data_IF_703411250295
#
_entry.id   IF_703411250295
#
_cell.length_a   1.000
_cell.length_b   1.000
_cell.length_c   1.000
_cell.angle_alpha   90.00
_cell.angle_beta   90.00
_cell.angle_gamma   90.00
#
_symmetry.space_group_name_H-M   'P 1'
#
loop_
_entity.id
_entity.type
_entity.pdbx_description
1 polymer ?
#
# COMPACT_ATOMS: atom_id res chain seq x y z
N UNK A 1 -12.87 -6.89 5.36
CA UNK A 1 -12.49 -7.53 6.45
C UNK A 1 -11.03 -6.99 7.15
N UNK A 2 -11.14 -5.94 8.30
CA UNK A 2 -9.83 -5.50 8.42
C UNK A 2 -9.27 -6.38 9.83
N UNK A 3 -7.77 -6.20 8.59
CA UNK A 3 -7.14 -7.20 9.82
C UNK A 3 -6.34 -6.11 10.80
N UNK A 4 -6.32 -6.49 11.73
CA UNK A 4 -6.59 -5.43 12.81
C UNK A 4 -5.11 -5.30 13.83
N UNK A 5 -4.09 -6.37 12.88
CA UNK A 5 -2.47 -6.16 12.82
C UNK A 5 -2.42 -7.59 13.27
N UNK A 6 -1.19 -8.28 12.45
CA UNK A 6 -0.40 -9.41 12.35
C UNK A 6 0.80 -8.92 12.84
N UNK A 7 1.70 -9.72 14.09
CA UNK A 7 2.76 -9.89 14.90
C UNK A 7 3.92 -10.98 14.30
N UNK A 8 5.02 -10.79 14.12
CA UNK A 8 5.98 -11.67 13.52
C UNK A 8 7.35 -11.45 14.23
N UNK A 9 7.58 -11.92 15.05
CA UNK A 9 8.44 -11.50 15.93
C UNK A 9 8.73 -9.96 17.03
N UNK A 10 10.25 -9.31 15.84
CA UNK A 10 9.86 -7.71 16.59
C UNK A 10 8.87 -7.28 15.35
N UNK A 11 8.06 -7.70 14.40
CA UNK A 11 7.62 -6.95 13.59
C UNK A 11 6.17 -6.82 13.58
N UNK A 12 5.56 -5.77 12.99
CA UNK A 12 4.11 -6.17 12.88
C UNK A 12 4.03 -5.47 11.75
N UNK A 13 2.54 -6.53 11.02
CA UNK A 13 2.06 -5.97 9.78
C UNK A 13 0.78 -5.65 10.07
N UNK A 14 0.51 -4.71 9.67
CA UNK A 14 -1.06 -4.19 10.14
C UNK A 14 -1.87 -3.33 8.51
N UNK A 15 -3.15 -3.05 8.60
CA UNK A 15 -3.70 -2.81 7.77
C UNK A 15 -2.84 -1.18 6.80
N UNK A 16 -3.26 -1.10 5.87
CA UNK A 16 -3.05 -0.10 5.02
C UNK A 16 -3.63 1.86 5.72
N UNK A 17 -2.72 2.39 5.68
CA UNK A 17 -3.11 3.82 6.01
C UNK A 17 -2.72 5.04 5.02
N UNK A 18 -2.89 6.09 4.95
CA UNK A 18 -2.89 6.95 4.12
C UNK A 18 -1.43 7.63 3.93
N UNK A 19 -0.84 7.52 4.95
CA UNK A 19 0.34 8.40 5.23
C UNK A 19 1.40 7.55 5.05
N UNK A 20 1.13 5.88 4.31
CA UNK A 20 2.03 4.94 3.57
C UNK A 20 2.39 5.72 2.41
N UNK A 21 1.22 6.44 1.86
CA UNK A 21 1.04 6.56 0.32
C UNK A 21 2.93 6.93 -0.15
N UNK A 22 3.12 7.88 0.79
CA UNK A 22 4.33 8.80 0.78
C UNK A 22 5.76 7.31 0.44
N UNK A 23 5.58 6.91 1.82
CA UNK A 23 7.12 5.66 1.65
C UNK A 23 6.73 4.93 0.47
N UNK A 24 5.35 4.59 0.36
CA UNK A 24 5.01 3.19 -0.86
C UNK A 24 6.00 3.18 -1.83
N UNK A 25 5.15 4.91 -2.00
CA UNK A 25 5.93 5.39 -3.64
C UNK A 25 7.29 5.47 -3.42
N UNK A 26 8.29 6.31 -2.71
CA UNK A 26 9.39 6.08 -2.39
C UNK A 26 10.15 4.57 -2.78
N UNK A 27 9.99 3.61 -1.88
CA UNK A 27 10.31 2.25 -2.36
C UNK A 27 9.52 1.67 -3.46
N UNK A 28 8.93 1.91 -4.01
CA UNK A 28 8.57 1.12 -5.28
C UNK A 28 9.01 1.81 -6.29
N UNK A 29 9.38 3.02 -6.54
CA UNK A 29 9.83 3.48 -7.71
C UNK A 29 12.13 2.22 -7.76
N UNK A 30 12.08 1.63 -6.76
CA UNK A 30 13.09 0.77 -6.96
C UNK A 30 13.03 -0.53 -7.89
N UNK A 31 13.53 -0.54 -8.82
CA UNK A 31 13.67 -1.16 -9.68
C UNK A 31 13.97 -3.09 -9.02
N UNK A 32 14.84 -3.28 -8.12
CA UNK A 32 14.79 -4.39 -7.77
C UNK A 32 13.30 -4.53 -6.95
N UNK A 33 12.39 -3.55 -6.32
CA UNK A 33 11.11 -4.06 -6.08
C UNK A 33 10.41 -3.87 -6.76
N UNK A 34 10.54 -3.52 -7.45
CA UNK A 34 8.74 -2.46 -8.79
C UNK A 34 8.91 -4.38 -9.37
N UNK A 35 9.77 -5.19 -10.01
CA UNK A 35 9.68 -6.41 -10.60
C UNK A 35 8.42 -7.30 -9.60
N UNK A 36 8.51 -6.79 -8.30
CA UNK A 36 7.66 -8.06 -7.58
C UNK A 36 6.05 -7.59 -7.63
N UNK A 37 6.01 -6.35 -7.63
CA UNK A 37 4.62 -5.34 -7.67
C UNK A 37 3.98 -5.46 -8.85
N UNK A 38 3.62 -7.01 -9.44
CA UNK A 38 3.37 -6.98 -10.84
C UNK A 38 1.96 -6.79 -11.22
N UNK A 39 0.66 -7.04 -10.40
CA UNK A 39 -0.41 -6.67 -10.78
C UNK A 39 -1.78 -6.01 -10.02
N UNK A 40 -1.01 -5.25 -9.04
CA UNK A 40 -1.48 -4.40 -8.25
C UNK A 40 -1.38 -2.61 -8.42
N UNK A 41 -0.44 -2.62 -8.90
CA UNK A 41 0.23 -1.55 -8.94
C UNK A 41 0.90 -0.97 -10.38
N UNK A 42 -0.17 -0.01 -11.20
CA UNK A 42 0.13 0.35 -12.85
C UNK A 42 1.09 1.36 -12.54
N UNK A 43 2.25 0.96 -13.37
CA UNK A 43 3.35 2.21 -13.07
C UNK A 43 2.33 3.44 -14.24
N UNK A 44 2.54 5.02 -13.85
CA UNK A 44 3.69 5.28 -12.88
C UNK A 44 2.98 5.24 -11.72
N UNK A 45 4.00 5.33 -10.43
CA UNK A 45 4.08 5.13 -9.18
C UNK A 45 3.94 6.86 -8.38
N UNK A 46 2.62 7.35 -8.79
CA UNK A 46 2.25 8.49 -8.74
C UNK A 46 1.90 8.63 -7.20
N UNK A 47 2.07 9.58 -6.13
CA UNK A 47 1.25 9.85 -4.64
C UNK A 47 -0.15 9.60 -4.92
N UNK A 48 -0.81 10.38 -6.08
CA UNK A 48 -2.28 10.25 -5.87
C UNK A 48 -2.71 9.24 -6.19
N UNK A 49 -1.98 8.45 -7.38
CA UNK A 49 -2.75 6.93 -7.63
C UNK A 49 -2.48 5.69 -6.65
N UNK A 50 -1.36 6.04 -5.36
CA UNK A 50 -1.12 5.33 -4.66
C UNK A 50 -2.26 5.19 -3.68
N UNK A 51 -2.82 7.10 -3.56
CA UNK A 51 -3.70 7.00 -2.41
C UNK A 51 -5.35 6.37 -2.19
N UNK A 52 -5.17 6.00 -3.81
CA UNK A 52 -6.89 5.30 -4.14
C UNK A 52 -6.21 3.70 -4.18
N UNK A 53 -5.73 3.72 -4.26
CA UNK A 53 -5.03 2.16 -4.02
C UNK A 53 -5.21 1.73 -2.60
N UNK A 54 -4.33 2.14 -1.69
CA UNK A 54 -4.47 2.56 -0.07
C UNK A 54 -5.93 2.30 0.46
N UNK A 55 -7.01 3.47 -0.45
CA UNK A 55 -8.38 3.64 0.26
C UNK A 55 -8.88 2.42 0.17
N UNK A 56 -8.92 1.64 -1.34
CA UNK A 56 -9.59 0.63 -1.80
C UNK A 56 -9.18 -0.79 -1.34
N UNK A 57 -8.17 -1.10 -0.77
CA UNK A 57 -7.36 -2.25 0.16
C UNK A 57 -7.36 -1.84 1.93
N UNK A 58 -7.37 -0.73 2.00
CA UNK A 58 -7.64 -0.51 3.19
C UNK A 58 -9.18 -0.73 4.05
N UNK A 59 -10.05 -0.92 2.88
CA UNK A 59 -11.37 -0.89 2.91
C UNK A 59 -11.87 0.84 3.94
N UNK A 60 -11.20 2.02 3.32
CA UNK A 60 -11.32 3.31 3.85
C UNK A 60 -12.14 4.06 2.37
N UNK A 61 -12.42 3.13 1.66
CA UNK A 61 -13.43 3.81 0.57
C UNK A 61 -15.07 3.93 1.35
N UNK A 62 -15.42 5.36 1.50
CA UNK A 62 -16.81 5.43 1.72
C UNK A 62 -17.69 4.75 1.17
N UNK A 63 -18.44 3.73 1.29
CA UNK A 63 -19.50 2.83 0.95
C UNK A 63 -20.55 4.52 0.04
N UNK A 64 -20.92 4.64 -1.22
CA UNK A 64 -21.51 5.16 -1.83
C UNK A 64 -23.14 4.54 -0.67
#
# INVERSE_FOLDING_TARGET
MSIKNIAIGKYTIRDWRKDDAASIAQYANNKKIWINLRDAFPHPYLYAKLNKIILKRGGLMPSK
#
